data_IF_790088762799
#
_entry.id   IF_790088762799
#
_cell.length_a   1.000
_cell.length_b   1.000
_cell.length_c   1.000
_cell.angle_alpha   90.00
_cell.angle_beta   90.00
_cell.angle_gamma   90.00
#
_symmetry.space_group_name_H-M   'P 1'
#
loop_
_entity.id
_entity.type
_entity.pdbx_description
1 polymer ?
#
# COMPACT_ATOMS: atom_id res chain seq x y z
N UNK A 1 -0.04 -11.14 12.64
CA UNK A 1 0.87 -12.63 11.95
C UNK A 1 1.24 -12.19 10.32
N UNK A 2 0.33 -11.69 9.80
CA UNK A 2 0.85 -10.82 8.44
C UNK A 2 1.93 -9.68 8.47
N UNK A 3 1.87 -8.98 8.90
CA UNK A 3 2.18 -7.79 9.09
C UNK A 3 3.85 -7.97 9.88
N UNK A 4 3.96 -9.22 10.56
CA UNK A 4 5.03 -9.53 11.43
C UNK A 4 6.04 -10.12 10.52
N UNK A 5 5.33 -10.86 9.18
CA UNK A 5 6.27 -11.36 8.23
C UNK A 5 7.38 -9.94 7.52
N UNK A 6 6.48 -9.13 7.21
CA UNK A 6 7.05 -7.77 6.87
C UNK A 6 7.99 -7.55 7.87
N UNK A 7 7.93 -7.21 9.34
CA UNK A 7 8.46 -7.09 10.11
C UNK A 7 10.48 -7.43 10.34
N UNK A 8 10.11 -8.95 9.70
CA UNK A 8 11.45 -9.37 9.55
C UNK A 8 12.28 -9.10 8.48
N UNK A 9 12.06 -8.58 7.63
CA UNK A 9 12.75 -8.38 6.75
C UNK A 9 13.31 -6.81 6.63
N UNK A 10 12.34 -6.23 6.69
CA UNK A 10 12.93 -4.43 6.69
C UNK A 10 12.03 -3.67 7.65
N UNK A 11 12.89 -2.87 9.07
CA UNK A 11 12.84 -1.97 9.56
C UNK A 11 11.56 -0.70 8.98
N UNK A 12 12.00 -0.77 8.19
CA UNK A 12 11.58 1.05 7.70
C UNK A 12 10.20 0.73 6.90
N UNK A 13 9.67 -0.17 6.33
CA UNK A 13 8.61 -0.92 6.02
C UNK A 13 7.61 -1.23 7.16
N UNK A 14 8.09 -1.61 8.29
CA UNK A 14 7.53 -1.61 9.32
C UNK A 14 6.82 -0.37 10.16
N UNK A 15 8.27 0.71 10.31
CA UNK A 15 8.10 1.55 11.06
C UNK A 15 6.87 3.12 10.15
N UNK A 16 7.06 2.09 8.48
CA UNK A 16 6.48 3.35 7.74
C UNK A 16 4.42 2.78 7.94
N UNK A 17 4.61 1.41 7.96
CA UNK A 17 3.48 0.78 8.21
C UNK A 17 2.27 1.21 8.95
N UNK A 18 3.15 1.22 10.52
CA UNK A 18 2.15 1.70 11.78
C UNK A 18 2.25 3.34 11.52
N UNK A 19 3.14 4.12 11.25
CA UNK A 19 2.92 5.58 10.38
C UNK A 19 1.75 5.41 10.09
N UNK A 20 1.47 5.24 9.02
CA UNK A 20 0.60 5.20 8.04
C UNK A 20 -0.76 4.87 8.81
N UNK A 21 -0.84 4.06 8.87
CA UNK A 21 -1.91 3.12 9.89
C UNK A 21 -2.66 4.31 11.17
N UNK A 22 -1.28 4.92 11.94
CA UNK A 22 -1.71 6.25 12.78
C UNK A 22 -2.43 7.06 12.07
N UNK A 23 -1.63 7.74 11.10
CA UNK A 23 -2.27 8.91 10.25
C UNK A 23 -3.37 8.78 9.82
N UNK A 24 -3.78 8.11 9.13
CA UNK A 24 -5.16 7.61 8.01
C UNK A 24 -6.29 7.10 9.39
N UNK A 25 -5.84 6.72 10.71
CA UNK A 25 -7.02 6.80 11.42
C UNK A 25 -7.33 8.11 12.57
N UNK A 26 -6.22 8.65 12.50
CA UNK A 26 -6.31 10.22 13.22
C UNK A 26 -7.27 11.37 11.70
N UNK A 27 -6.63 11.09 10.63
CA UNK A 27 -7.56 11.52 9.48
C UNK A 27 -8.83 11.31 9.56
N UNK A 28 -9.11 9.81 9.91
CA UNK A 28 -10.42 9.30 9.60
C UNK A 28 -11.44 10.10 11.01
N UNK A 29 -10.54 9.68 12.20
CA UNK A 29 -11.24 10.99 12.98
C UNK A 29 -11.84 12.20 12.54
N UNK A 30 -10.71 13.00 12.48
CA UNK A 30 -10.87 14.44 12.34
C UNK A 30 -12.10 14.52 11.20
N UNK A 31 -11.92 13.54 9.76
CA UNK A 31 -12.81 13.36 8.86
C UNK A 31 -14.26 13.26 9.43
N UNK A 32 -14.34 12.95 10.32
CA UNK A 32 -15.48 12.17 11.11
C UNK A 32 -16.30 10.87 9.84
N UNK A 33 -15.29 9.95 10.04
CA UNK A 33 -15.26 9.43 8.76
C UNK A 33 -16.17 8.16 9.92
N UNK A 34 -17.58 7.23 9.21
CA UNK A 34 -18.26 6.16 9.83
C UNK A 34 -16.84 4.78 10.84
N UNK A 35 -17.70 4.28 11.65
CA UNK A 35 -16.81 3.30 11.72
C UNK A 35 -16.51 2.37 10.60
N UNK A 36 -17.39 2.13 9.65
CA UNK A 36 -17.58 0.95 9.01
C UNK A 36 -16.20 1.88 7.88
N UNK A 37 -15.98 2.80 7.36
CA UNK A 37 -15.03 3.67 6.72
C UNK A 37 -14.01 3.76 7.52
N UNK A 38 -13.62 4.06 8.50
CA UNK A 38 -12.23 3.90 9.48
C UNK A 38 -11.90 2.62 9.59
N UNK A 39 -12.47 1.43 9.66
CA UNK A 39 -12.00 0.26 9.47
C UNK A 39 -11.51 -0.61 8.41
N UNK A 40 -12.30 -0.11 7.09
CA UNK A 40 -11.81 0.03 6.01
C UNK A 40 -9.95 0.32 5.52
N UNK A 41 -10.41 1.57 6.21
CA UNK A 41 -9.25 2.53 6.14
C UNK A 41 -8.01 1.77 6.62
N UNK A 42 -8.30 0.99 7.81
CA UNK A 42 -7.38 0.43 8.39
C UNK A 42 -6.85 -0.88 8.14
N UNK A 43 -7.71 -1.43 7.61
CA UNK A 43 -7.39 -2.44 6.90
C UNK A 43 -6.18 -2.32 5.36
N UNK A 44 -6.82 -1.17 4.90
CA UNK A 44 -5.84 -0.73 3.60
C UNK A 44 -4.70 -0.61 4.12
N UNK A 45 -4.44 0.32 5.28
CA UNK A 45 -3.23 0.99 5.64
C UNK A 45 -2.71 -0.19 5.91
N UNK A 46 -2.60 -1.06 6.62
CA UNK A 46 -2.20 -2.03 7.40
C UNK A 46 -1.65 -3.09 5.77
N UNK A 47 -2.65 -2.95 4.67
CA UNK A 47 -2.27 -4.31 3.57
C UNK A 47 -1.45 -3.62 2.43
N UNK A 48 -1.38 -2.24 2.10
CA UNK A 48 -0.74 -1.83 0.85
C UNK A 48 0.33 -2.36 0.62
N UNK A 49 1.44 -2.07 1.57
CA UNK A 49 2.68 -2.60 1.04
C UNK A 49 3.01 -4.06 1.16
N UNK A 50 2.54 -5.00 1.21
CA UNK A 50 2.24 -6.13 1.74
C UNK A 50 3.18 -7.04 0.71
N UNK A 51 3.23 -6.71 -0.67
CA UNK A 51 3.86 -6.88 -1.82
C UNK A 51 5.48 -6.75 -1.21
N UNK A 52 5.92 -5.95 -0.74
CA UNK A 52 7.25 -5.72 -0.63
C UNK A 52 7.80 -6.92 -0.01
N UNK A 53 7.20 -8.07 0.13
CA UNK A 53 8.06 -8.85 1.07
C UNK A 53 8.58 -9.62 -0.21
N UNK A 54 8.15 -9.88 -1.66
CA UNK A 54 8.54 -10.41 -2.43
C UNK A 54 9.88 -9.20 -3.60
N UNK A 55 9.94 -8.29 -2.91
CA UNK A 55 11.13 -7.13 -3.46
C UNK A 55 12.31 -7.97 -2.92
N UNK A 56 13.33 -7.73 -3.47
CA UNK A 56 14.46 -8.06 -3.13
C UNK A 56 15.23 -6.87 -2.20
N UNK A 57 15.75 -7.55 -1.13
CA UNK A 57 16.14 -6.62 -0.01
C UNK A 57 17.76 -5.50 -0.35
N UNK A 58 18.08 -5.67 -1.28
CA UNK A 58 19.03 -4.77 -1.95
C UNK A 58 18.42 -4.10 -2.84
N UNK A 59 17.00 -3.79 -3.21
CA UNK A 59 16.69 -2.86 -3.67
C UNK A 59 15.63 -2.37 -2.65
N UNK A 60 14.75 -3.05 -1.99
CA UNK A 60 14.23 -2.47 -1.09
C UNK A 60 14.78 -1.65 0.17
N UNK A 61 16.32 -2.11 0.85
CA UNK A 61 16.70 -0.93 1.48
C UNK A 61 18.08 -0.36 0.74
N UNK A 62 17.88 0.08 -0.57
CA UNK A 62 18.87 0.41 -1.56
C UNK A 62 19.13 2.07 -0.54
N UNK A 63 20.43 2.79 -0.47
CA UNK A 63 20.42 4.03 0.29
C UNK A 63 20.34 5.20 -0.82
N UNK A 64 20.23 4.70 -2.13
CA UNK A 64 20.70 5.64 -2.91
C UNK A 64 18.92 6.06 -3.73
N UNK A 65 19.13 6.26 -5.20
CA UNK A 65 18.30 6.85 -6.23
C UNK A 65 18.33 4.94 -6.74
N UNK A 66 17.40 4.64 -6.87
CA UNK A 66 16.82 3.41 -8.05
C UNK A 66 17.24 3.86 -9.35
N UNK A 67 17.68 2.76 -10.04
CA UNK A 67 17.82 2.54 -11.41
C UNK A 67 16.15 2.66 -12.23
N UNK A 68 15.68 2.84 -13.25
CA UNK A 68 14.85 2.68 -14.41
C UNK A 68 14.41 0.75 -13.85
N UNK A 69 15.36 0.01 -13.97
CA UNK A 69 15.14 -1.38 -13.79
C UNK A 69 14.93 -1.32 -12.33
N UNK A 70 15.46 -1.07 -11.53
CA UNK A 70 15.07 -1.69 -10.13
C UNK A 70 13.54 -0.33 -9.55
N UNK A 71 13.80 0.23 -10.58
CA UNK A 71 12.11 0.83 -10.02
C UNK A 71 11.02 0.04 -10.35
N UNK A 72 11.34 -0.14 -11.65
CA UNK A 72 10.11 -1.18 -12.52
C UNK A 72 9.85 -2.69 -11.08
N UNK A 73 10.97 -3.40 -10.89
CA UNK A 73 11.07 -4.11 -9.86
C UNK A 73 10.38 -3.81 -8.61
N UNK A 74 10.38 -2.66 -8.22
CA UNK A 74 9.89 -1.96 -6.67
C UNK A 74 8.35 -1.74 -6.76
N UNK A 75 8.16 -1.34 -7.95
CA UNK A 75 6.62 -0.74 -8.16
C UNK A 75 6.27 -2.22 -8.32
N UNK A 76 6.61 -3.37 -8.35
CA UNK A 76 5.94 -4.64 -8.73
C UNK A 76 5.32 -4.73 -7.30
N UNK A 77 5.88 -4.60 -6.00
CA UNK A 77 4.82 -4.71 -5.01
C UNK A 77 3.22 -4.35 -5.00
N UNK A 78 2.98 -3.55 -5.31
CA UNK A 78 1.22 -3.36 -5.70
C UNK A 78 1.11 -4.72 -6.40
N UNK A 79 1.00 -5.37 -7.38
CA UNK A 79 0.88 -6.73 -8.09
C UNK A 79 0.88 -7.46 -7.05
N UNK A 80 2.13 -7.43 -6.26
CA UNK A 80 2.48 -8.82 -5.81
C UNK A 80 1.70 -8.73 -4.39
N UNK A 81 1.34 -7.75 -3.79
CA UNK A 81 -0.15 -7.04 -2.74
C UNK A 81 -1.45 -7.66 -3.37
N UNK A 82 -2.03 -8.00 -4.65
CA UNK A 82 -3.12 -8.38 -5.19
C UNK A 82 -3.08 -9.47 -5.14
N UNK A 83 -1.76 -10.48 -6.08
CA UNK A 83 -1.64 -11.79 -5.35
C UNK A 83 -1.69 -12.43 -4.56
N UNK A 84 -0.99 -11.67 -3.23
CA UNK A 84 -0.93 -12.55 -1.79
C UNK A 84 -2.13 -12.02 -1.43
N UNK A 85 -3.44 -11.23 -1.44
CA UNK A 85 -4.83 -11.03 -1.15
C UNK A 85 -5.77 -11.62 -1.90
N UNK A 86 -5.65 -11.72 -3.30
CA UNK A 86 -7.16 -12.11 -3.92
C UNK A 86 -7.48 -13.46 -3.46
N UNK A 87 -8.48 -12.88 -3.25
CA UNK A 87 -9.57 -14.00 -2.98
C UNK A 87 -9.56 -14.29 -0.61
N UNK A 88 -8.79 -13.41 -0.72
CA UNK A 88 -8.37 -13.70 1.06
C UNK A 88 -8.88 -12.41 2.21
N UNK A 89 -9.48 -11.38 1.31
CA UNK A 89 -10.00 -10.35 1.84
C UNK A 89 -10.85 -9.74 0.89
N UNK A 90 -11.79 -8.65 1.71
CA UNK A 90 -12.73 -7.98 0.61
C UNK A 90 -12.53 -6.99 -0.59
N UNK A 91 -13.45 -7.50 -1.35
CA UNK A 91 -12.31 -6.97 -2.97
C UNK A 91 -12.23 -5.38 -2.67
N UNK A 92 -13.38 -4.60 -2.02
CA UNK A 92 -13.01 -3.44 -2.08
C UNK A 92 -11.78 -2.61 -0.95
N UNK A 93 -11.42 -3.28 -0.22
CA UNK A 93 -10.43 -2.84 0.82
C UNK A 93 -8.76 -3.47 -0.49
N UNK A 94 -9.30 -4.42 -0.93
CA UNK A 94 -8.15 -4.75 -2.30
C UNK A 94 -7.49 -4.04 -3.01
N UNK A 95 -8.92 -3.66 -3.84
CA UNK A 95 -8.81 -2.22 -4.93
C UNK A 95 -8.20 -1.06 -4.31
N UNK A 96 -8.52 -0.53 -2.92
CA UNK A 96 -8.00 0.75 -2.45
C UNK A 96 -6.33 0.58 -2.15
N UNK A 97 -6.32 -0.75 -1.78
CA UNK A 97 -4.80 -1.07 -1.30
C UNK A 97 -4.12 -0.85 -2.38
N UNK A 98 -4.42 -1.48 -3.93
CA UNK A 98 -3.86 -1.45 -4.90
C UNK A 98 -3.21 -0.51 -5.49
N UNK A 99 -4.37 0.85 -5.13
CA UNK A 99 -4.16 1.70 -6.02
C UNK A 99 -3.23 2.95 -5.43
N UNK A 100 -2.77 2.53 -3.87
CA UNK A 100 -2.39 3.83 -3.41
C UNK A 100 -0.87 4.63 -3.75
N UNK A 101 -0.37 4.01 -4.78
CA UNK A 101 0.29 4.82 -5.74
C UNK A 101 -0.40 5.24 -7.27
N UNK A 102 -1.47 5.24 -7.57
CA UNK A 102 -2.37 6.29 -8.28
C UNK A 102 -2.21 7.87 -8.00
N UNK A 103 -2.60 8.25 -9.11
CA UNK A 103 -2.50 9.91 -9.13
C UNK A 103 -3.76 10.53 -9.97
N UNK A 104 -4.51 11.30 -9.21
CA UNK A 104 -5.62 12.10 -10.09
C UNK A 104 -5.33 12.48 -11.66
N UNK A 105 -4.12 12.97 -11.55
CA UNK A 105 -3.41 13.11 -13.42
C UNK A 105 -3.04 11.93 -14.12
N UNK A 106 -3.63 10.57 -13.67
CA UNK A 106 -2.88 9.49 -14.31
C UNK A 106 -1.74 9.15 -14.38
N UNK A 107 -0.74 10.00 -13.99
CA UNK A 107 0.50 9.73 -13.85
C UNK A 107 1.35 8.52 -12.78
N UNK A 108 0.37 8.02 -12.19
CA UNK A 108 0.51 7.38 -11.35
C UNK A 108 0.43 5.73 -11.94
N UNK A 109 0.73 4.49 -11.06
CA UNK A 109 1.12 2.56 -11.23
C UNK A 109 0.16 2.58 -10.11
N UNK A 110 -0.25 1.19 -10.30
CA UNK A 110 0.00 0.26 -11.90
C UNK A 110 -0.62 0.64 -13.34
N UNK A 111 -2.09 1.15 -13.09
CA UNK A 111 -2.66 1.27 -14.07
C UNK A 111 -2.72 2.74 -14.72
N UNK A 112 -2.62 3.79 -14.06
CA UNK A 112 -2.31 4.99 -14.48
C UNK A 112 -3.95 5.94 -14.79
N UNK A 113 -4.52 5.24 -13.01
CA UNK A 113 -6.18 5.86 -13.32
C UNK A 113 -5.93 7.13 -13.45
N UNK A 114 -7.34 7.78 -13.81
CA UNK A 114 -7.30 9.19 -13.65
C UNK A 114 -8.30 9.34 -12.34
N UNK A 115 -8.45 10.86 -11.78
CA UNK A 115 -9.07 11.20 -10.87
C UNK A 115 -10.79 10.71 -10.69
N UNK A 116 -11.49 10.56 -12.04
CA UNK A 116 -12.52 9.75 -12.05
C UNK A 116 -12.90 8.04 -11.91
N UNK A 117 -12.01 7.83 -12.00
CA UNK A 117 -11.38 6.23 -11.17
C UNK A 117 -10.86 5.85 -10.27
N UNK A 118 -10.92 6.96 -9.39
CA UNK A 118 -10.22 6.82 -8.22
C UNK A 118 -11.69 7.12 -6.89
N UNK A 119 -11.35 6.35 -5.97
CA UNK A 119 -12.31 6.90 -5.17
C UNK A 119 -11.75 7.94 -4.01
N UNK A 120 -12.60 8.31 -2.51
CA UNK A 120 -11.83 9.37 -2.41
C UNK A 120 -11.49 8.83 -0.46
N UNK A 121 -11.67 7.02 -0.60
CA UNK A 121 -10.31 6.53 0.40
C UNK A 121 -8.89 6.16 -0.55
#
# INVERSE_FOLDING_TARGET
MLVSLIDFRSYFTVTHTITTCTISLELARLLSLSSEQTKKIYYVAMMHDLGKIGIPIEILEYPGQLTQEQMIIMRSHVLKTRELLEEKIDQEILEIACRHHEKLNGSGYPHSLWENQLTQE
#
